data_IF_195537675067
#
_entry.id   IF_195537675067
#
_cell.length_a   1.000
_cell.length_b   1.000
_cell.length_c   1.000
_cell.angle_alpha   90.00
_cell.angle_beta   90.00
_cell.angle_gamma   90.00
#
_symmetry.space_group_name_H-M   'P 1'
#
loop_
_entity.id
_entity.type
_entity.pdbx_description
1 polymer ?
#
# COMPACT_ATOMS: atom_id res chain seq x y z
N UNK A 1 1.60 -9.79 6.88
CA UNK A 1 2.77 -9.71 7.19
C UNK A 1 3.33 -10.35 8.94
N UNK A 2 3.08 -11.89 8.51
CA UNK A 2 3.98 -12.20 9.69
C UNK A 2 5.27 -12.27 9.97
N UNK A 3 5.93 -11.05 10.79
CA UNK A 3 7.16 -11.07 11.46
C UNK A 3 7.66 -12.06 13.09
N UNK A 4 8.48 -11.97 13.46
CA UNK A 4 9.04 -13.02 14.54
C UNK A 4 8.47 -12.10 15.67
N UNK A 5 7.84 -10.73 15.76
CA UNK A 5 7.62 -10.08 17.04
C UNK A 5 6.51 -9.70 16.39
N UNK A 6 5.46 -9.98 15.44
CA UNK A 6 4.50 -9.96 15.08
C UNK A 6 3.85 -11.05 14.65
N UNK A 7 3.33 -12.22 14.97
CA UNK A 7 3.37 -13.43 14.76
C UNK A 7 1.52 -13.60 13.64
N UNK A 8 1.04 -12.23 14.36
CA UNK A 8 -0.46 -12.20 13.63
C UNK A 8 -0.34 -11.19 12.55
N UNK A 9 1.17 -10.72 12.28
CA UNK A 9 0.91 -10.07 10.91
C UNK A 9 0.85 -8.31 11.15
N UNK A 10 1.38 -7.40 10.99
CA UNK A 10 1.52 -6.46 10.42
C UNK A 10 -0.76 -5.84 10.58
N UNK A 11 -1.33 -4.89 11.19
CA UNK A 11 -2.68 -4.76 10.89
C UNK A 11 -2.88 -4.62 9.17
N UNK A 12 -3.48 -5.08 9.08
CA UNK A 12 -4.07 -5.10 7.60
C UNK A 12 -4.63 -3.55 7.46
N UNK A 13 -5.11 -2.46 8.17
CA UNK A 13 -5.39 -1.28 8.48
C UNK A 13 -4.18 -0.45 8.14
N UNK A 14 -3.38 -1.18 8.45
CA UNK A 14 -2.22 -0.29 7.86
C UNK A 14 -1.14 -0.38 6.98
N UNK A 15 -1.42 -1.17 6.42
CA UNK A 15 -0.85 -1.75 5.10
C UNK A 15 -1.37 -2.27 4.12
N UNK A 16 -2.54 -1.84 3.87
CA UNK A 16 -3.51 -1.93 2.66
C UNK A 16 -3.75 -3.03 2.40
N UNK A 17 -3.37 -4.41 3.62
CA UNK A 17 -3.38 -5.66 3.54
C UNK A 17 -4.92 -6.37 3.68
N UNK A 18 -6.19 -6.00 3.00
CA UNK A 18 -7.13 -6.91 3.71
C UNK A 18 -7.04 -7.69 3.39
N UNK A 19 -7.18 -9.07 4.45
CA UNK A 19 -7.29 -10.53 4.37
C UNK A 19 -6.77 -11.37 3.76
N UNK A 20 -5.40 -10.96 3.27
CA UNK A 20 -4.03 -11.80 2.71
C UNK A 20 -3.64 -13.14 4.39
N UNK A 21 -4.26 -12.54 5.17
CA UNK A 21 -3.50 -13.58 6.29
C UNK A 21 -4.97 -14.35 6.83
N UNK A 22 -6.25 -14.14 6.68
CA UNK A 22 -7.08 -14.60 7.94
C UNK A 22 -7.40 -15.93 7.43
N UNK A 23 -7.84 -16.21 5.95
CA UNK A 23 -8.70 -17.34 5.26
C UNK A 23 -7.57 -18.12 4.11
N UNK A 24 -6.38 -17.85 4.43
CA UNK A 24 -5.54 -18.53 3.57
C UNK A 24 -5.51 -20.05 3.80
N UNK A 25 -5.99 -20.93 2.61
CA UNK A 25 -5.98 -22.13 3.09
C UNK A 25 -4.15 -22.84 3.52
N UNK A 26 -3.30 -21.88 2.92
CA UNK A 26 -1.81 -22.47 3.01
C UNK A 26 -1.14 -21.47 4.49
N UNK A 27 -0.86 -22.18 5.18
CA UNK A 27 0.05 -21.99 5.72
C UNK A 27 1.15 -20.85 5.47
N UNK A 28 1.39 -19.58 5.18
CA UNK A 28 2.48 -19.17 5.44
C UNK A 28 3.80 -19.45 5.86
N UNK A 29 4.68 -19.27 5.10
CA UNK A 29 6.08 -20.31 5.88
C UNK A 29 6.23 -19.15 6.92
N UNK A 30 7.02 -19.99 7.70
CA UNK A 30 7.54 -18.54 9.08
C UNK A 30 9.22 -18.33 8.54
N UNK A 31 8.60 -17.02 9.03
CA UNK A 31 9.63 -16.11 8.52
C UNK A 31 11.53 -16.44 9.73
N UNK A 32 12.11 -16.92 9.57
CA UNK A 32 13.54 -16.99 10.54
C UNK A 32 14.64 -16.41 11.11
N UNK A 33 14.29 -15.28 9.35
CA UNK A 33 15.38 -13.59 10.00
C UNK A 33 17.05 -14.18 9.39
N UNK A 34 16.93 -15.02 8.36
CA UNK A 34 18.86 -15.28 7.58
C UNK A 34 18.42 -14.89 6.64
N UNK A 35 17.74 -14.13 5.70
CA UNK A 35 17.27 -13.78 4.68
C UNK A 35 16.62 -12.50 4.58
N UNK A 36 16.77 -11.69 3.19
CA UNK A 36 16.19 -10.29 3.35
C UNK A 36 14.76 -10.50 2.73
N UNK A 37 14.02 -9.66 3.87
CA UNK A 37 12.35 -10.04 3.56
C UNK A 37 12.08 -8.55 2.46
N UNK A 38 11.24 -8.90 1.39
CA UNK A 38 10.94 -8.11 0.24
C UNK A 38 9.42 -8.09 0.44
N UNK A 39 8.97 -7.15 0.80
CA UNK A 39 7.21 -6.59 0.56
C UNK A 39 7.23 -6.67 -1.00
N UNK A 40 6.77 -7.35 -1.73
CA UNK A 40 6.21 -7.99 -3.14
C UNK A 40 5.28 -6.60 -3.72
N UNK A 41 4.15 -6.40 -2.87
CA UNK A 41 3.14 -5.78 -2.93
C UNK A 41 2.46 -4.84 -2.01
N UNK A 42 2.24 -3.62 -1.63
CA UNK A 42 1.93 -2.87 -0.72
C UNK A 42 0.86 -1.16 -1.60
N UNK A 43 0.23 -1.21 -0.71
CA UNK A 43 -0.24 0.18 -1.73
C UNK A 43 -2.30 -0.23 -1.78
N UNK A 44 -2.04 -0.31 -3.24
CA UNK A 44 -3.39 -0.45 -3.47
C UNK A 44 -4.51 0.24 -3.06
N UNK A 45 -4.56 1.63 -2.43
CA UNK A 45 -5.69 2.20 -1.94
C UNK A 45 -6.20 2.97 -3.43
N UNK A 46 -6.98 2.83 -3.63
CA UNK A 46 -8.28 3.20 -5.09
C UNK A 46 -8.27 4.46 -4.37
N UNK A 47 -8.30 5.66 -5.53
CA UNK A 47 -8.52 6.89 -5.73
C UNK A 47 -9.26 7.19 -7.06
N UNK A 48 -10.46 7.55 -7.01
CA UNK A 48 -11.29 8.49 -8.32
C UNK A 48 -11.24 9.54 -7.91
N UNK A 49 -11.20 10.15 -9.29
CA UNK A 49 -12.21 11.83 -9.15
C UNK A 49 -13.41 11.99 -9.49
N UNK A 50 -13.76 12.72 -8.56
CA UNK A 50 -15.72 12.84 -8.86
C UNK A 50 -16.18 13.31 -10.04
N UNK A 51 -15.30 13.66 -10.75
CA UNK A 51 -15.96 13.81 -12.23
C UNK A 51 -15.93 12.89 -13.38
N UNK A 52 -15.76 11.49 -12.72
CA UNK A 52 -15.68 10.08 -13.14
C UNK A 52 -16.52 9.17 -12.61
N UNK A 53 -17.30 9.69 -11.83
CA UNK A 53 -18.51 8.76 -10.89
C UNK A 53 -18.98 7.73 -11.92
N UNK A 54 -19.25 8.26 -13.10
CA UNK A 54 -19.81 7.29 -13.91
C UNK A 54 -19.55 5.95 -14.17
N UNK A 55 -17.62 5.25 -13.40
CA UNK A 55 -17.42 4.47 -13.84
C UNK A 55 -17.05 4.05 -12.34
N UNK A 56 -17.49 4.09 -11.82
CA UNK A 56 -16.90 3.92 -10.31
C UNK A 56 -17.58 2.10 -9.83
N UNK A 57 -18.64 2.14 -10.10
CA UNK A 57 -18.99 0.37 -9.81
C UNK A 57 -18.42 -0.71 -10.47
N UNK A 58 -17.55 -0.41 -11.63
CA UNK A 58 -16.54 -1.44 -12.09
C UNK A 58 -15.33 -1.53 -11.34
N UNK A 59 -14.50 0.07 -11.05
CA UNK A 59 -13.34 0.18 -10.81
C UNK A 59 -12.66 -0.58 -9.35
N UNK A 60 -11.64 -1.06 -9.08
CA UNK A 60 -11.57 -1.35 -7.72
C UNK A 60 -10.16 -0.96 -7.34
N UNK A 61 -9.95 -1.76 -5.85
CA UNK A 61 -8.62 -1.21 -5.31
C UNK A 61 -9.05 -1.85 -4.41
N UNK A 62 -7.45 -1.89 -3.17
CA UNK A 62 -7.88 -2.47 -1.71
C UNK A 62 -8.69 -1.23 -0.73
N UNK A 63 -9.53 -2.10 -0.30
CA UNK A 63 -10.13 -1.17 1.23
C UNK A 63 -10.75 -0.27 0.70
N UNK A 64 -11.85 0.37 1.51
CA UNK A 64 -12.66 1.64 1.24
C UNK A 64 -12.21 2.32 0.91
N UNK A 65 -12.65 3.36 -0.53
CA UNK A 65 -11.44 4.72 -0.98
C UNK A 65 -11.68 5.85 -0.26
N UNK A 66 -10.75 6.58 0.19
CA UNK A 66 -10.92 7.45 0.69
C UNK A 66 -11.66 8.69 0.42
N UNK A 67 -11.99 9.49 1.00
CA UNK A 67 -12.90 10.58 0.75
C UNK A 67 -12.46 11.85 0.47
N UNK A 68 -10.75 12.42 0.16
CA UNK A 68 -9.92 13.76 0.56
C UNK A 68 -8.81 12.52 -0.22
N UNK A 69 -8.28 13.86 -0.61
CA UNK A 69 -6.21 13.48 -1.18
C UNK A 69 -5.51 13.31 0.17
N UNK A 70 -6.42 14.11 0.89
CA UNK A 70 -5.50 14.51 2.81
C UNK A 70 -5.63 13.12 3.58
N UNK A 71 -6.31 12.48 3.24
CA UNK A 71 -7.02 10.76 3.48
C UNK A 71 -6.19 10.03 2.99
N UNK A 72 -6.19 10.22 1.75
CA UNK A 72 -5.11 9.38 0.71
C UNK A 72 -3.66 9.48 1.05
N UNK A 73 -3.29 10.57 1.25
CA UNK A 73 -1.99 10.89 1.65
C UNK A 73 -1.65 10.73 3.18
N UNK A 74 -2.47 10.54 3.87
CA UNK A 74 -2.52 10.18 5.29
C UNK A 74 -2.49 8.50 5.32
N UNK A 75 -3.14 8.27 4.73
CA UNK A 75 -3.36 6.43 4.55
C UNK A 75 -2.22 5.69 4.16
N UNK A 76 -1.31 6.78 2.64
CA UNK A 76 -0.23 6.13 2.66
C UNK A 76 0.80 6.07 2.94
N UNK A 77 1.18 7.51 3.78
CA UNK A 77 2.04 7.94 4.57
C UNK A 77 2.50 6.73 5.92
N UNK A 78 0.83 6.57 6.62
CA UNK A 78 1.22 5.40 7.05
C UNK A 78 1.25 4.11 6.72
N UNK A 79 1.05 3.80 5.65
CA UNK A 79 1.44 1.90 5.12
C UNK A 79 3.32 2.74 5.22
N UNK A 80 3.68 3.35 4.66
CA UNK A 80 4.95 3.60 4.19
C UNK A 80 6.22 3.76 6.22
N UNK A 81 5.18 4.40 7.04
CA UNK A 81 5.96 4.60 8.05
C UNK A 81 5.86 3.62 8.76
N UNK A 82 4.52 2.35 8.44
CA UNK A 82 4.40 0.86 8.76
C UNK A 82 5.47 -0.42 8.54
N UNK A 83 6.15 0.54 7.26
CA UNK A 83 7.00 -0.64 6.45
C UNK A 83 8.22 -0.16 7.58
N UNK A 84 8.75 1.34 7.24
CA UNK A 84 9.70 1.33 7.80
C UNK A 84 10.40 1.39 9.42
N UNK A 85 9.33 0.86 10.19
CA UNK A 85 9.45 0.65 11.46
C UNK A 85 9.45 -1.04 11.62
N UNK A 86 9.76 -1.48 10.46
CA UNK A 86 10.20 -3.23 10.41
C UNK A 86 11.84 -3.35 9.83
N UNK A 87 12.29 -2.03 10.08
CA UNK A 87 13.62 -1.91 9.62
C UNK A 87 14.82 -3.44 9.77
N UNK A 88 14.17 -4.34 10.92
CA UNK A 88 15.02 -5.12 11.07
C UNK A 88 15.02 -6.54 10.39
N UNK A 89 13.42 -5.98 9.85
CA UNK A 89 13.32 -7.42 9.11
C UNK A 89 13.32 -7.16 7.28
N UNK A 90 12.20 -6.18 7.27
CA UNK A 90 11.82 -5.72 5.70
C UNK A 90 13.18 -4.74 5.64
N UNK A 91 13.66 -5.21 4.33
CA UNK A 91 14.59 -5.07 3.27
C UNK A 91 14.51 -3.64 2.18
N UNK A 92 12.98 -3.90 1.43
CA UNK A 92 12.13 -2.78 0.68
C UNK A 92 10.95 -3.71 0.40
N UNK A 93 10.30 -1.99 -0.30
CA UNK A 93 9.20 -3.12 -0.83
C UNK A 93 8.64 -2.53 -1.89
N UNK A 94 7.76 -2.94 -2.90
CA UNK A 94 7.20 -2.85 -3.99
C UNK A 94 5.75 -2.36 -4.04
N UNK A 95 5.78 -0.60 -4.44
CA UNK A 95 4.53 -0.24 -4.25
C UNK A 95 3.44 -0.05 -5.33
N UNK A 96 2.46 -0.80 -5.34
CA UNK A 96 1.26 -1.08 -6.03
C UNK A 96 0.07 0.12 -6.09
N UNK A 97 0.03 0.99 -6.83
CA UNK A 97 1.01 1.04 -8.20
C UNK A 97 1.42 2.54 -8.73
N UNK A 98 2.15 2.37 -10.01
CA UNK A 98 2.10 3.56 -9.97
C UNK A 98 1.69 4.68 -11.23
N UNK A 99 0.91 3.85 -12.18
CA UNK A 99 -0.31 4.50 -13.06
C UNK A 99 -1.15 3.22 -12.38
N UNK A 100 -2.71 4.27 -12.87
CA UNK A 100 -3.69 3.07 -12.93
C UNK A 100 -3.76 1.96 -14.38
N UNK A 101 -4.44 1.00 -14.13
CA UNK A 101 -4.58 0.32 -15.38
C UNK A 101 -6.03 -0.87 -15.28
N UNK A 102 -6.38 -0.33 -16.86
CA UNK A 102 -8.15 0.02 -16.77
C UNK A 102 -8.33 0.04 -15.60
N UNK A 103 -9.38 -1.47 -14.80
CA UNK A 103 -10.53 -0.96 -13.78
C UNK A 103 -9.52 -0.75 -12.75
N UNK A 104 -8.46 -0.99 -12.63
CA UNK A 104 -7.87 -0.90 -10.89
C UNK A 104 -6.98 0.24 -11.06
N UNK A 105 -7.63 1.74 -9.84
CA UNK A 105 -7.71 2.63 -10.33
C UNK A 105 -7.19 3.60 -9.22
N UNK A 106 -5.53 2.45 -8.28
CA UNK A 106 -5.35 2.88 -7.31
C UNK A 106 -3.84 3.37 -7.63
N UNK A 107 -3.30 3.57 -8.95
CA UNK A 107 -1.89 4.24 -9.35
C UNK A 107 -2.10 5.92 -8.39
N UNK A 108 -0.51 5.96 -8.75
CA UNK A 108 -0.15 7.53 -8.25
C UNK A 108 -0.47 8.34 -9.19
N UNK A 109 -0.42 7.72 -10.91
CA UNK A 109 -0.66 8.32 -11.51
C UNK A 109 -2.17 7.80 -12.39
N UNK A 110 -2.59 8.96 -13.14
CA UNK A 110 -4.00 8.10 -14.05
C UNK A 110 -3.02 7.46 -15.26
N UNK A 111 -3.80 6.22 -16.08
CA UNK A 111 -3.81 5.79 -17.15
C UNK A 111 -3.02 6.68 -17.96
N UNK A 112 -3.00 7.97 -18.43
CA UNK A 112 -2.53 8.89 -19.14
C UNK A 112 -1.29 9.26 -18.49
N UNK A 113 -1.11 8.88 -17.78
CA UNK A 113 0.58 9.22 -16.99
C UNK A 113 0.42 10.86 -15.78
N UNK A 114 -0.88 11.69 -16.13
CA UNK A 114 -1.18 12.76 -15.58
C UNK A 114 -0.93 12.24 -14.03
N UNK A 115 -0.29 13.37 -13.16
CA UNK A 115 -0.35 12.95 -11.52
C UNK A 115 -1.54 13.04 -10.95
N UNK A 116 -2.10 12.40 -9.92
CA UNK A 116 -3.55 12.51 -9.43
C UNK A 116 -3.45 13.55 -7.60
N UNK A 117 -2.02 13.54 -7.59
CA UNK A 117 -1.57 14.12 -6.13
C UNK A 117 -0.51 15.00 -6.50
N UNK A 118 -0.44 16.01 -5.72
CA UNK A 118 1.13 16.69 -5.75
C UNK A 118 2.20 15.91 -5.66
N UNK A 119 2.68 15.91 -6.47
CA UNK A 119 4.17 15.15 -6.33
C UNK A 119 5.36 15.51 -5.22
N UNK A 120 5.43 16.78 -5.00
CA UNK A 120 6.63 17.11 -4.01
C UNK A 120 6.05 16.12 -2.56
N UNK A 121 4.49 16.18 -2.13
CA UNK A 121 4.09 15.38 -1.20
C UNK A 121 4.29 13.78 -1.21
N UNK A 122 4.02 13.01 -2.54
CA UNK A 122 4.11 11.82 -2.70
C UNK A 122 5.94 12.01 -2.33
N UNK A 123 6.37 12.31 -3.15
CA UNK A 123 7.84 12.39 -2.74
C UNK A 123 8.54 12.23 -1.64
N UNK A 124 7.53 13.22 -0.63
CA UNK A 124 8.34 13.15 0.53
C UNK A 124 7.91 12.05 1.15
N UNK A 125 6.92 11.35 0.98
CA UNK A 125 6.46 10.46 1.82
C UNK A 125 7.08 9.10 1.24
N UNK A 126 7.44 8.90 0.01
CA UNK A 126 8.35 7.68 -0.58
C UNK A 126 10.08 7.93 -0.20
N UNK A 127 10.12 9.24 0.18
CA UNK A 127 12.03 9.37 0.12
C UNK A 127 12.09 9.16 1.90
N UNK A 128 11.56 8.77 2.83
CA UNK A 128 11.36 8.48 4.03
C UNK A 128 12.79 7.57 4.13
N UNK A 129 13.20 7.31 5.42
CA UNK A 129 14.04 6.41 5.57
C UNK A 129 13.68 5.58 7.03
N UNK A 130 13.93 4.64 7.23
CA UNK A 130 14.56 3.82 8.84
C UNK A 130 14.35 4.74 9.96
N UNK A 131 13.74 5.07 10.62
CA UNK A 131 14.35 6.08 11.81
C UNK A 131 15.45 5.35 12.53
N UNK A 132 16.26 5.70 13.20
CA UNK A 132 17.57 5.18 13.65
C UNK A 132 16.86 4.51 15.12
#
# INVERSE_FOLDING_TARGET
FQTPNNPQGVPSANVGFNGLGVDSPYPFPKYEGDMPYLIDEVGGIKWVETKDKSNTDSSWGYSTPPATQEEFLQRLESQIDAILSLKEYVWGYCYTQLTDVEQEQNGIFFYDRRSKFDLKLIFRIFSKTPRE
#
